data_IF_268836255524
#
_entry.id   IF_268836255524
#
_cell.length_a   1.000
_cell.length_b   1.000
_cell.length_c   1.000
_cell.angle_alpha   90.00
_cell.angle_beta   90.00
_cell.angle_gamma   90.00
#
_symmetry.space_group_name_H-M   'P 1'
#
loop_
_entity.id
_entity.type
_entity.pdbx_description
1 polymer ?
#
# COMPACT_ATOMS: atom_id res chain seq x y z
N UNK A 1 -35.38 28.84 91.36
CA UNK A 1 -33.77 29.92 90.50
C UNK A 1 -32.62 28.88 90.44
N UNK A 2 -32.40 28.74 89.11
CA UNK A 2 -31.05 27.40 89.07
C UNK A 2 -29.75 27.81 89.00
N UNK A 3 -29.23 27.00 89.66
CA UNK A 3 -27.89 26.84 89.43
C UNK A 3 -27.37 25.29 89.44
N UNK A 4 -27.07 24.62 87.97
CA UNK A 4 -26.18 23.47 88.00
C UNK A 4 -25.40 23.57 87.41
N UNK A 5 -24.01 23.15 88.02
CA UNK A 5 -22.82 23.35 87.55
C UNK A 5 -22.39 21.81 86.82
N UNK A 6 -21.76 21.92 85.47
CA UNK A 6 -21.03 20.26 85.17
C UNK A 6 -20.67 20.86 84.05
N UNK A 7 -19.41 20.67 84.45
CA UNK A 7 -17.97 20.39 83.38
C UNK A 7 -18.04 19.61 82.09
N UNK A 8 -17.41 19.74 81.22
CA UNK A 8 -17.51 19.17 79.78
C UNK A 8 -16.52 18.08 80.18
N UNK A 9 -16.58 16.77 79.59
CA UNK A 9 -15.75 15.37 78.94
C UNK A 9 -15.73 15.15 77.33
N UNK A 10 -14.60 15.38 77.03
CA UNK A 10 -14.38 15.45 75.12
C UNK A 10 -14.89 14.35 75.05
N UNK A 11 -15.95 14.18 73.78
CA UNK A 11 -16.01 12.70 72.93
C UNK A 11 -14.77 12.59 71.56
N UNK A 12 -14.16 11.26 71.68
CA UNK A 12 -13.69 10.65 70.69
C UNK A 12 -14.20 10.09 70.04
N UNK A 13 -14.43 11.05 68.52
CA UNK A 13 -14.51 10.25 67.18
C UNK A 13 -13.17 10.26 66.41
N UNK A 14 -13.79 8.58 66.33
CA UNK A 14 -12.71 8.28 65.58
C UNK A 14 -12.79 7.94 64.28
N UNK A 15 -11.30 8.80 63.40
CA UNK A 15 -11.08 8.73 62.26
C UNK A 15 -10.66 7.39 61.34
N UNK A 16 -11.61 7.33 60.21
CA UNK A 16 -10.97 6.06 59.52
C UNK A 16 -9.58 5.81 59.05
N UNK A 17 -9.23 4.85 58.89
CA UNK A 17 -8.04 5.03 58.44
C UNK A 17 -7.71 5.55 57.21
N UNK A 18 -6.76 5.94 56.86
CA UNK A 18 -5.91 6.30 55.84
C UNK A 18 -5.53 5.44 54.87
N UNK A 19 -5.99 5.05 53.35
CA UNK A 19 -5.84 4.53 52.53
C UNK A 19 -4.40 5.49 51.63
N UNK A 20 -3.27 4.86 51.90
CA UNK A 20 -2.17 5.03 50.67
C UNK A 20 -2.34 4.85 49.49
N UNK A 21 -3.32 5.06 48.65
CA UNK A 21 -3.19 4.83 47.04
C UNK A 21 -2.43 5.39 46.59
N UNK A 22 -1.39 4.44 46.34
CA UNK A 22 -0.05 4.37 45.73
C UNK A 22 -0.71 4.52 44.44
N UNK A 23 -1.03 5.06 43.03
CA UNK A 23 -1.51 5.21 42.33
C UNK A 23 -0.46 4.85 41.31
N UNK A 24 0.71 4.01 41.13
CA UNK A 24 1.10 3.76 39.87
C UNK A 24 0.57 3.63 38.74
N UNK A 25 -0.21 5.04 37.93
CA UNK A 25 -0.65 4.40 36.55
C UNK A 25 0.59 4.13 35.77
N UNK A 26 0.73 2.72 35.89
CA UNK A 26 1.63 2.46 34.78
C UNK A 26 0.93 2.74 33.37
N UNK A 27 1.43 3.69 32.16
CA UNK A 27 1.26 3.64 31.10
C UNK A 27 1.26 2.71 30.37
N UNK A 28 0.09 1.79 29.82
CA UNK A 28 0.44 0.75 29.27
C UNK A 28 1.15 1.35 27.90
N UNK A 29 1.94 1.29 27.85
CA UNK A 29 2.43 1.58 26.23
C UNK A 29 2.09 0.39 25.29
N UNK A 30 1.76 0.12 23.96
CA UNK A 30 0.92 -0.96 23.85
C UNK A 30 2.88 -1.10 23.33
N UNK A 31 3.08 -2.80 23.54
CA UNK A 31 4.23 -3.22 23.55
C UNK A 31 4.73 -3.36 22.33
N UNK A 32 4.22 -2.77 20.98
CA UNK A 32 4.06 -2.09 19.60
C UNK A 32 5.13 -0.78 19.54
N UNK A 33 4.50 -0.09 20.11
CA UNK A 33 5.60 1.11 20.42
C UNK A 33 6.91 1.46 21.02
N UNK A 34 6.79 0.54 22.26
CA UNK A 34 8.75 0.05 22.09
C UNK A 34 9.04 -0.67 20.92
N UNK A 35 8.64 -1.76 20.28
CA UNK A 35 8.89 -2.07 19.54
C UNK A 35 9.67 -1.42 17.82
N UNK A 36 8.21 -0.32 17.51
CA UNK A 36 8.62 0.28 16.38
C UNK A 36 9.78 1.72 16.91
N UNK A 37 10.15 1.97 18.18
CA UNK A 37 11.39 2.71 18.61
C UNK A 37 12.74 1.89 18.54
N UNK A 38 12.48 1.07 19.13
CA UNK A 38 13.77 0.22 18.84
C UNK A 38 14.45 -0.22 17.38
N UNK A 39 13.22 -0.50 16.82
CA UNK A 39 13.64 -1.05 15.34
C UNK A 39 14.77 0.17 14.12
N UNK A 40 13.52 1.33 14.69
CA UNK A 40 13.52 2.50 13.87
C UNK A 40 15.63 2.89 14.22
N UNK A 41 15.97 2.73 15.32
CA UNK A 41 17.04 2.90 15.57
C UNK A 41 18.04 2.22 14.93
N UNK A 42 17.67 0.89 14.89
CA UNK A 42 18.63 0.29 14.17
C UNK A 42 18.76 0.02 12.65
N UNK A 43 17.85 0.41 11.94
CA UNK A 43 17.60 0.59 10.52
C UNK A 43 18.61 2.20 10.09
N UNK A 44 18.39 2.65 10.69
CA UNK A 44 19.46 4.23 10.54
C UNK A 44 20.52 3.91 10.83
N UNK A 45 21.53 2.87 11.51
CA UNK A 45 22.86 2.61 11.58
C UNK A 45 22.75 1.59 10.31
N UNK A 46 22.15 1.05 9.12
CA UNK A 46 22.26 0.29 8.48
C UNK A 46 22.57 1.05 7.47
N UNK A 47 21.44 1.46 6.89
CA UNK A 47 21.67 2.46 6.04
C UNK A 47 22.72 3.56 5.38
N UNK A 48 22.94 4.38 6.36
CA UNK A 48 24.25 4.65 6.17
C UNK A 48 25.83 3.83 6.00
N UNK A 49 25.69 2.54 5.88
CA UNK A 49 26.60 1.34 5.35
C UNK A 49 26.50 0.91 3.88
N UNK A 50 25.75 1.70 3.12
CA UNK A 50 25.15 0.88 1.87
C UNK A 50 25.77 1.90 0.66
N UNK A 51 25.65 3.10 0.41
CA UNK A 51 25.67 3.63 -0.65
C UNK A 51 27.07 4.25 -1.14
N UNK A 52 27.74 3.26 -1.89
CA UNK A 52 28.59 3.41 -2.75
C UNK A 52 28.93 2.45 -4.26
N UNK A 53 28.38 2.65 -4.93
CA UNK A 53 29.05 2.01 -6.50
C UNK A 53 28.36 2.46 -7.37
N UNK A 54 28.95 3.19 -8.38
CA UNK A 54 28.41 3.36 -9.48
C UNK A 54 29.25 2.58 -11.04
N UNK A 55 28.23 3.05 -12.12
CA UNK A 55 29.10 2.80 -13.74
C UNK A 55 27.63 2.64 -14.49
N UNK A 56 27.65 3.44 -15.78
CA UNK A 56 28.05 3.90 -17.19
C UNK A 56 28.38 2.88 -18.27
N UNK A 57 27.50 3.37 -19.11
CA UNK A 57 26.86 3.55 -20.68
C UNK A 57 27.47 2.61 -21.26
N UNK A 58 26.83 2.38 -22.75
CA UNK A 58 27.08 2.34 -24.02
C UNK A 58 26.23 1.73 -24.87
N UNK A 59 26.14 2.33 -26.35
CA UNK A 59 25.60 2.19 -27.44
C UNK A 59 25.50 1.03 -28.87
N UNK A 60 24.66 1.04 -29.39
CA UNK A 60 24.13 0.25 -30.87
C UNK A 60 25.70 0.24 -31.78
N UNK A 61 25.29 -0.53 -32.72
CA UNK A 61 25.16 -0.26 -34.26
C UNK A 61 24.21 -1.41 -35.33
N UNK A 62 24.12 -0.20 -36.58
CA UNK A 62 23.11 -1.05 -37.49
C UNK A 62 23.33 -2.16 -38.59
N UNK A 63 22.68 -2.69 -39.42
CA UNK A 63 22.17 -3.14 -41.15
C UNK A 63 23.34 -3.88 -41.94
N UNK A 64 23.48 -4.06 -43.36
CA UNK A 64 22.21 -3.90 -44.03
C UNK A 64 21.66 -5.26 -44.88
N UNK A 65 21.15 -4.92 -46.42
CA UNK A 65 20.90 -5.52 -47.18
C UNK A 65 21.09 -5.43 -48.80
N UNK A 66 21.30 -5.87 -49.76
CA UNK A 66 20.29 -5.94 -50.65
C UNK A 66 19.44 -7.43 -51.39
N UNK A 67 19.03 -7.79 -52.65
CA UNK A 67 19.52 -8.14 -53.92
C UNK A 67 18.41 -9.40 -54.41
N UNK A 68 17.87 -9.54 -55.96
CA UNK A 68 16.72 -9.67 -56.58
C UNK A 68 16.31 -10.94 -57.55
N UNK A 69 15.03 -11.05 -57.89
CA UNK A 69 14.62 -12.21 -58.00
C UNK A 69 15.09 -13.08 -59.64
N UNK A 70 14.27 -14.20 -60.07
CA UNK A 70 13.27 -14.09 -60.99
C UNK A 70 12.42 -15.24 -60.79
N UNK A 71 11.08 -14.63 -61.51
CA UNK A 71 9.63 -15.74 -61.48
C UNK A 71 9.92 -16.48 -63.15
N UNK A 72 9.37 -17.51 -63.23
CA UNK A 72 7.36 -17.83 -63.15
C UNK A 72 7.54 -19.23 -63.67
N UNK A 73 6.14 -19.19 -62.53
CA UNK A 73 4.80 -20.35 -63.52
C UNK A 73 4.61 -21.95 -62.51
N UNK A 74 4.15 -22.16 -61.87
CA UNK A 74 2.87 -22.49 -62.21
C UNK A 74 2.22 -23.92 -60.82
N UNK A 75 1.08 -24.11 -60.73
CA UNK A 75 0.52 -25.25 -59.49
C UNK A 75 0.37 -24.66 -58.16
N UNK A 76 -1.16 -24.14 -58.18
CA UNK A 76 -1.63 -23.45 -56.78
C UNK A 76 -1.47 -24.60 -55.77
N UNK A 77 -1.21 -25.51 -55.76
CA UNK A 77 -0.03 -26.15 -54.69
C UNK A 77 0.62 -26.16 -54.15
N UNK A 78 1.71 -25.74 -55.18
CA UNK A 78 3.25 -25.52 -55.01
C UNK A 78 3.52 -24.77 -54.42
N UNK A 79 2.92 -23.60 -53.94
CA UNK A 79 2.90 -22.00 -53.64
C UNK A 79 2.10 -22.71 -52.24
N UNK A 80 1.21 -23.55 -52.20
CA UNK A 80 0.45 -23.75 -50.75
C UNK A 80 1.85 -25.01 -49.66
N UNK A 81 2.10 -25.45 -50.68
CA UNK A 81 3.30 -26.41 -49.91
C UNK A 81 4.10 -25.75 -49.36
N UNK A 82 4.66 -24.70 -50.04
CA UNK A 82 5.99 -23.55 -50.21
C UNK A 82 5.91 -23.05 -49.07
N UNK A 83 4.98 -22.20 -48.24
CA UNK A 83 3.61 -21.86 -47.71
C UNK A 83 3.69 -22.75 -46.20
N UNK A 84 3.38 -23.54 -46.14
CA UNK A 84 3.59 -24.48 -45.31
C UNK A 84 4.61 -24.98 -44.74
N UNK A 85 5.38 -24.91 -45.11
CA UNK A 85 6.97 -25.62 -44.86
C UNK A 85 7.68 -24.08 -44.25
N UNK A 86 7.55 -22.99 -45.25
CA UNK A 86 7.97 -21.97 -44.49
C UNK A 86 6.90 -21.68 -43.00
N UNK A 87 5.82 -21.50 -42.99
CA UNK A 87 5.08 -21.64 -41.70
C UNK A 87 5.58 -22.99 -40.41
N UNK A 88 5.83 -23.91 -41.04
CA UNK A 88 6.19 -25.12 -40.15
C UNK A 88 7.91 -24.73 -39.83
N UNK A 89 8.53 -24.50 -40.80
CA UNK A 89 9.94 -23.96 -40.57
C UNK A 89 10.14 -22.71 -39.07
N UNK A 90 9.23 -21.34 -39.38
CA UNK A 90 8.92 -20.47 -38.51
C UNK A 90 8.35 -20.48 -37.43
N UNK A 91 7.74 -21.53 -37.60
CA UNK A 91 6.48 -21.87 -36.22
C UNK A 91 7.37 -23.08 -35.45
N UNK A 92 7.69 -24.06 -35.89
CA UNK A 92 7.90 -25.51 -35.38
C UNK A 92 6.60 -26.21 -35.35
N UNK A 93 5.36 -25.58 -36.32
CA UNK A 93 3.80 -26.47 -35.73
C UNK A 93 3.83 -27.52 -37.04
N UNK A 94 2.80 -28.49 -37.04
CA UNK A 94 2.45 -29.64 -37.32
C UNK A 94 2.23 -29.03 -38.36
N UNK A 95 2.06 -29.59 -39.78
CA UNK A 95 1.87 -29.66 -41.22
C UNK A 95 0.41 -29.38 -41.27
N UNK A 96 -0.71 -29.77 -40.48
CA UNK A 96 -1.59 -29.97 -40.00
C UNK A 96 -2.44 -28.64 -40.04
N UNK A 97 -1.49 -28.02 -38.82
CA UNK A 97 -2.00 -27.02 -38.15
C UNK A 97 -1.62 -25.50 -38.94
N UNK A 98 -0.56 -25.87 -39.71
CA UNK A 98 -0.09 -24.66 -40.70
C UNK A 98 -1.09 -24.65 -41.66
N UNK A 99 -1.64 -26.13 -42.54
CA UNK A 99 -2.72 -25.50 -43.89
C UNK A 99 -3.85 -24.86 -43.33
N UNK A 100 -4.46 -25.37 -41.73
CA UNK A 100 -5.50 -24.85 -41.05
C UNK A 100 -5.37 -23.37 -40.89
N UNK A 101 -4.50 -22.72 -40.41
CA UNK A 101 -3.82 -21.38 -40.59
C UNK A 101 -3.90 -20.96 -41.77
N UNK A 102 -3.26 -21.22 -42.52
CA UNK A 102 -2.98 -20.83 -43.95
C UNK A 102 -4.13 -20.65 -44.80
N UNK A 103 -5.27 -21.66 -44.29
CA UNK A 103 -6.44 -21.80 -45.24
C UNK A 103 -7.67 -20.34 -44.99
N UNK A 104 -7.04 -19.72 -43.41
CA UNK A 104 -8.17 -19.10 -42.90
C UNK A 104 -7.01 -17.63 -43.42
N UNK A 105 -6.06 -17.61 -43.01
CA UNK A 105 -5.80 -15.90 -43.07
C UNK A 105 -4.81 -15.84 -45.19
N UNK A 106 -4.94 -17.07 -46.11
CA UNK A 106 -3.95 -16.85 -47.01
C UNK A 106 -2.77 -16.39 -47.38
N UNK A 107 -2.02 -15.97 -45.88
CA UNK A 107 -0.47 -14.97 -46.08
C UNK A 107 0.22 -15.65 -45.01
N UNK A 108 1.35 -16.38 -45.39
CA UNK A 108 2.29 -16.69 -44.17
C UNK A 108 2.23 -16.21 -43.20
N UNK A 109 3.10 -14.81 -43.41
CA UNK A 109 2.95 -13.65 -42.09
C UNK A 109 2.25 -13.16 -41.17
N UNK A 110 1.11 -13.45 -41.58
CA UNK A 110 -0.30 -12.92 -40.54
C UNK A 110 -0.76 -14.13 -40.30
N UNK A 111 -0.77 -15.66 -40.69
CA UNK A 111 -0.90 -17.07 -40.48
C UNK A 111 0.41 -17.20 -38.98
N UNK A 112 1.21 -16.86 -39.25
CA UNK A 112 2.50 -17.47 -38.14
C UNK A 112 2.34 -16.10 -37.07
N UNK A 113 2.25 -15.00 -37.13
CA UNK A 113 1.51 -13.89 -36.70
C UNK A 113 0.16 -13.99 -35.62
N UNK A 114 -0.61 -14.82 -36.50
CA UNK A 114 -1.93 -15.45 -35.43
C UNK A 114 -1.54 -16.63 -34.85
N UNK A 115 -0.43 -17.43 -35.12
CA UNK A 115 -0.04 -18.53 -34.51
C UNK A 115 0.38 -18.47 -33.27
N UNK A 116 1.28 -17.28 -32.90
CA UNK A 116 1.80 -16.80 -31.85
C UNK A 116 1.31 -16.26 -31.06
N UNK A 117 -0.19 -15.17 -31.65
CA UNK A 117 -0.97 -14.69 -30.47
C UNK A 117 -2.13 -15.37 -30.18
N UNK A 118 -2.64 -16.57 -31.04
CA UNK A 118 -3.63 -17.17 -30.27
C UNK A 118 -3.67 -18.45 -29.36
N UNK A 119 -2.00 -18.72 -28.85
CA UNK A 119 -1.88 -19.33 -27.77
C UNK A 119 -1.87 -20.99 -28.02
N UNK A 120 -1.66 -21.55 -29.30
CA UNK A 120 -1.59 -22.60 -29.79
C UNK A 120 -0.83 -23.71 -28.85
N UNK A 121 -1.23 -24.55 -28.14
CA UNK A 121 -1.43 -25.32 -27.17
C UNK A 121 0.09 -26.33 -28.19
N UNK A 122 0.86 -26.87 -27.10
CA UNK A 122 2.43 -27.49 -27.57
C UNK A 122 1.96 -29.33 -26.72
N UNK A 123 2.04 -30.07 -28.09
CA UNK A 123 3.09 -31.14 -27.70
C UNK A 123 4.04 -32.16 -28.79
N UNK A 124 4.85 -31.87 -29.39
CA UNK A 124 6.14 -33.09 -29.14
C UNK A 124 7.06 -33.21 -29.69
N UNK A 125 8.12 -33.01 -28.72
CA UNK A 125 9.29 -33.87 -28.32
C UNK A 125 10.34 -33.06 -27.18
N UNK A 126 10.96 -33.62 -26.90
CA UNK A 126 11.46 -33.42 -25.02
C UNK A 126 12.96 -32.88 -25.66
N UNK A 127 13.41 -32.12 -24.64
CA UNK A 127 14.82 -31.24 -24.52
C UNK A 127 14.79 -30.26 -23.70
N UNK A 128 14.74 -29.95 -22.26
CA UNK A 128 15.47 -29.53 -21.41
C UNK A 128 14.90 -27.79 -21.14
N UNK A 129 14.84 -27.28 -19.87
CA UNK A 129 13.74 -26.23 -20.09
C UNK A 129 14.74 -24.53 -19.91
N UNK A 130 14.04 -23.76 -20.27
CA UNK A 130 14.60 -22.34 -20.49
C UNK A 130 13.16 -21.85 -20.34
N UNK A 131 13.29 -20.90 -19.30
CA UNK A 131 11.61 -20.11 -19.17
C UNK A 131 11.02 -19.39 -20.12
N UNK A 132 10.59 -19.17 -21.19
CA UNK A 132 9.65 -18.48 -21.49
C UNK A 132 8.29 -18.23 -20.74
N UNK A 133 7.92 -16.85 -20.43
CA UNK A 133 7.31 -16.34 -20.05
C UNK A 133 5.66 -16.60 -20.23
N UNK A 134 4.77 -17.23 -20.15
CA UNK A 134 3.39 -17.46 -20.25
C UNK A 134 2.84 -16.45 -19.49
N UNK A 135 2.78 -15.17 -20.07
CA UNK A 135 1.46 -14.70 -19.74
C UNK A 135 -0.07 -15.38 -19.03
N UNK A 136 0.26 -16.62 -18.33
CA UNK A 136 -0.68 -16.93 -17.64
C UNK A 136 -1.36 -15.64 -16.39
N UNK A 137 -2.33 -15.63 -16.45
CA UNK A 137 -2.61 -14.42 -14.89
C UNK A 137 -2.47 -15.34 -13.83
N UNK A 138 -2.11 -14.66 -12.70
CA UNK A 138 -2.02 -14.99 -11.40
C UNK A 138 -2.79 -16.31 -10.81
N UNK A 139 -1.46 -17.48 -10.54
CA UNK A 139 -2.20 -18.55 -10.01
C UNK A 139 -3.04 -18.89 -9.23
N UNK A 140 -4.15 -18.92 -8.85
CA UNK A 140 -4.49 -18.93 -7.58
C UNK A 140 -4.42 -20.68 -6.27
N UNK A 141 -3.70 -21.11 -7.12
CA UNK A 141 -3.45 -22.51 -6.49
C UNK A 141 -2.34 -22.17 -5.93
N UNK A 142 -0.94 -21.68 -6.51
CA UNK A 142 0.32 -20.85 -5.97
C UNK A 142 -0.14 -19.72 -4.69
N UNK A 143 -1.34 -19.11 -4.92
CA UNK A 143 -1.76 -17.98 -3.95
C UNK A 143 -2.27 -18.72 -2.70
N UNK A 144 -2.88 -19.67 -2.69
CA UNK A 144 -3.01 -20.75 -1.16
C UNK A 144 -2.26 -21.13 -1.00
N UNK A 145 -1.06 -21.92 -1.89
CA UNK A 145 0.30 -22.55 -0.93
C UNK A 145 0.92 -21.34 -0.25
N UNK A 146 0.79 -20.19 -0.82
CA UNK A 146 1.57 -18.64 -0.14
C UNK A 146 1.16 -18.73 1.34
N UNK A 147 -0.85 -18.79 0.94
CA UNK A 147 -1.58 -18.27 2.11
C UNK A 147 -1.18 -19.39 3.48
N UNK A 148 -1.18 -20.52 2.92
CA UNK A 148 -0.79 -21.72 3.67
C UNK A 148 0.32 -21.97 4.53
N UNK A 149 1.21 -21.07 4.32
CA UNK A 149 2.76 -20.99 4.34
C UNK A 149 3.09 -20.13 5.73
N UNK A 150 1.93 -18.80 5.58
CA UNK A 150 2.21 -17.81 6.54
C UNK A 150 0.78 -17.64 7.55
N UNK A 151 -0.15 -18.87 7.30
CA UNK A 151 -1.56 -19.05 8.30
C UNK A 151 -0.87 -19.30 9.45
N UNK A 152 -1.97 -18.78 11.19
CA UNK A 152 -1.68 -19.14 11.87
C UNK A 152 -1.92 -21.03 11.81
N UNK A 153 -1.63 -21.26 12.98
CA UNK A 153 -1.84 -22.34 13.27
C UNK A 153 -3.15 -22.65 13.82
N UNK A 154 -3.28 -21.90 14.61
CA UNK A 154 -4.54 -21.95 15.40
C UNK A 154 -5.93 -20.71 14.78
N UNK A 155 -5.71 -20.60 13.90
CA UNK A 155 -7.03 -19.79 13.26
C UNK A 155 -6.81 -18.22 13.88
N UNK A 156 -8.11 -17.55 13.68
CA UNK A 156 -8.80 -16.45 14.32
C UNK A 156 -9.36 -16.45 15.82
N UNK A 157 -9.12 -17.52 16.38
CA UNK A 157 -9.62 -17.96 17.71
C UNK A 157 -11.16 -18.76 17.07
N UNK A 158 -11.99 -18.11 16.15
CA UNK A 158 -13.00 -18.54 15.98
C UNK A 158 -12.55 -19.73 14.83
N UNK A 159 -11.67 -20.02 14.32
CA UNK A 159 -11.53 -21.10 13.47
C UNK A 159 -11.39 -20.56 11.90
N UNK A 160 -11.78 -19.31 11.41
CA UNK A 160 -11.71 -19.18 10.31
C UNK A 160 -10.10 -19.18 10.29
N UNK A 161 -9.39 -19.24 8.57
CA UNK A 161 -8.05 -19.28 8.40
C UNK A 161 -7.65 -17.85 8.14
N UNK A 162 -6.63 -17.48 8.76
CA UNK A 162 -5.82 -16.03 8.54
C UNK A 162 -4.44 -16.47 8.87
N UNK A 163 -4.21 -15.45 8.18
CA UNK A 163 -2.45 -15.17 8.38
C UNK A 163 -2.76 -13.98 9.03
N UNK A 164 -2.10 -14.18 10.88
CA UNK A 164 -2.25 -13.44 11.92
C UNK A 164 -0.78 -12.46 12.07
N UNK A 165 -0.88 -11.49 13.25
CA UNK A 165 0.36 -11.04 13.01
C UNK A 165 1.95 -11.53 12.45
N UNK A 166 1.93 -12.56 13.09
CA UNK A 166 3.41 -13.73 13.39
C UNK A 166 3.57 -14.32 11.62
N UNK A 167 2.17 -14.22 11.15
CA UNK A 167 2.19 -14.41 9.38
C UNK A 167 2.67 -13.59 9.07
N UNK A 168 2.37 -12.24 9.02
CA UNK A 168 2.12 -10.81 8.72
C UNK A 168 3.73 -10.77 8.43
N UNK A 169 4.85 -10.72 9.36
CA UNK A 169 6.32 -10.35 9.70
C UNK A 169 7.09 -11.47 8.88
N UNK A 170 6.69 -12.80 8.70
CA UNK A 170 7.44 -13.38 8.19
C UNK A 170 7.55 -13.59 6.40
N UNK A 171 5.92 -12.96 6.25
CA UNK A 171 5.82 -12.26 4.60
C UNK A 171 6.20 -11.19 4.66
N UNK A 172 6.67 -10.18 5.67
CA UNK A 172 7.01 -8.67 5.01
C UNK A 172 9.07 -9.12 5.27
N UNK A 173 9.66 -9.97 5.96
CA UNK A 173 10.56 -10.44 5.74
C UNK A 173 10.87 -11.35 4.28
N UNK A 174 10.31 -12.05 4.14
CA UNK A 174 10.59 -12.85 2.56
C UNK A 174 10.34 -12.09 1.46
N UNK A 175 9.16 -10.97 1.49
CA UNK A 175 8.93 -9.65 0.55
C UNK A 175 10.12 -8.94 0.91
N UNK A 176 11.44 -8.98 1.65
CA UNK A 176 11.86 -7.69 2.25
C UNK A 176 11.67 -6.52 1.92
N UNK A 177 10.63 -6.56 3.07
CA UNK A 177 9.50 -4.94 3.14
C UNK A 177 10.17 -4.36 5.00
N UNK A 178 9.95 -3.44 4.95
CA UNK A 178 9.87 -3.14 6.08
C UNK A 178 8.60 -3.37 6.97
N UNK A 179 8.08 -4.11 7.80
CA UNK A 179 6.28 -3.69 8.27
C UNK A 179 6.07 -2.27 8.09
N UNK A 180 6.68 -1.01 8.85
CA UNK A 180 6.36 0.12 8.83
C UNK A 180 6.42 0.89 7.16
N UNK A 181 7.04 0.11 6.14
CA UNK A 181 6.53 0.79 4.99
C UNK A 181 5.11 1.18 4.68
N UNK A 182 4.82 2.32 4.23
CA UNK A 182 3.77 2.60 3.80
C UNK A 182 2.87 2.06 2.47
N UNK A 183 4.09 1.22 1.87
CA UNK A 183 3.15 0.23 0.50
C UNK A 183 2.44 -0.81 1.45
N UNK A 184 2.53 -1.30 2.43
CA UNK A 184 2.08 -2.13 3.17
C UNK A 184 0.56 -1.39 3.33
N UNK A 185 0.26 -0.55 3.50
CA UNK A 185 -1.47 0.59 3.63
C UNK A 185 -1.57 0.42 2.03
N UNK A 186 -1.12 0.35 1.27
CA UNK A 186 -1.03 0.00 -0.08
C UNK A 186 -2.07 -1.08 -0.36
N UNK A 187 -1.05 -2.13 0.15
CA UNK A 187 -1.52 -3.70 0.09
C UNK A 187 -2.32 -4.23 0.83
N UNK A 188 -2.75 -3.56 2.01
CA UNK A 188 -3.99 -3.60 3.14
C UNK A 188 -5.12 -3.19 2.12
N UNK A 189 -5.11 -1.90 1.52
CA UNK A 189 -6.04 -1.88 0.73
C UNK A 189 -6.53 -2.58 -0.61
N UNK A 190 -5.50 -3.09 -1.42
CA UNK A 190 -6.10 -4.18 -2.52
C UNK A 190 -6.40 -5.45 -2.28
N UNK A 191 -5.92 -5.91 -0.94
CA UNK A 191 -6.58 -7.30 -0.49
C UNK A 191 -7.49 -7.00 0.48
N UNK A 192 -8.23 -5.67 0.42
CA UNK A 192 -9.26 -5.56 1.40
C UNK A 192 -9.07 -6.17 2.95
N UNK A 193 -7.88 -6.04 3.51
CA UNK A 193 -7.52 -6.28 4.67
C UNK A 193 -8.76 -5.85 5.69
N UNK A 194 -9.40 -6.53 6.45
CA UNK A 194 -10.08 -6.12 7.66
C UNK A 194 -9.39 -5.32 8.55
N UNK A 195 -7.95 -5.47 9.38
CA UNK A 195 -7.26 -4.78 10.23
C UNK A 195 -6.17 -4.95 9.92
N UNK A 196 -5.32 -4.53 10.97
CA UNK A 196 -4.02 -4.31 10.80
C UNK A 196 -3.33 -5.62 11.33
N UNK A 197 -2.37 -6.56 10.40
CA UNK A 197 -1.78 -7.39 10.44
C UNK A 197 -2.89 -9.15 10.56
N UNK A 198 -3.97 -8.57 10.02
CA UNK A 198 -4.89 -9.95 9.98
C UNK A 198 -5.69 -9.96 8.20
N UNK A 199 -4.69 -11.19 7.82
CA UNK A 199 -5.23 -11.58 6.18
C UNK A 199 -5.79 -12.36 6.04
N UNK A 200 -7.42 -12.25 5.49
CA UNK A 200 -8.35 -13.26 5.04
C UNK A 200 -8.02 -14.19 3.70
N UNK A 201 -8.40 -15.34 3.47
CA UNK A 201 -7.40 -15.88 2.32
C UNK A 201 -8.76 -15.54 1.26
N UNK A 202 -9.68 -14.93 1.22
CA UNK A 202 -10.48 -14.61 -0.26
C UNK A 202 -9.87 -13.48 -0.02
N UNK A 203 -9.81 -12.31 0.48
CA UNK A 203 -8.99 -11.05 0.29
C UNK A 203 -7.37 -10.78 -0.10
N UNK A 204 -6.88 -12.28 0.41
CA UNK A 204 -5.28 -12.49 -0.06
C UNK A 204 -5.43 -12.71 -1.51
N UNK A 205 -5.95 -13.84 -1.89
CA UNK A 205 -6.16 -14.55 -3.04
C UNK A 205 -6.00 -13.64 -4.32
N UNK A 206 -7.74 -12.66 -3.90
CA UNK A 206 -8.23 -12.29 -4.70
C UNK A 206 -7.39 -10.65 -5.29
N UNK A 207 -6.94 -10.29 -4.49
CA UNK A 207 -6.00 -8.94 -4.21
C UNK A 207 -4.69 -9.03 -4.95
N UNK A 208 -3.44 -10.30 -4.74
CA UNK A 208 -2.64 -10.17 -5.19
C UNK A 208 -3.32 -11.15 -6.98
N UNK A 209 -3.76 -11.95 -6.78
CA UNK A 209 -4.78 -11.99 -8.42
C UNK A 209 -4.84 -10.87 -9.26
N UNK A 210 -5.62 -9.66 -8.44
CA UNK A 210 -5.87 -8.64 -9.69
C UNK A 210 -4.75 -8.07 -9.29
N UNK A 211 -3.48 -7.70 -8.68
CA UNK A 211 -2.45 -7.32 -8.81
C UNK A 211 -0.99 -8.21 -10.30
N UNK A 212 -1.73 -8.97 -10.41
CA UNK A 212 -1.26 -10.53 -10.86
C UNK A 212 -0.34 -10.46 -10.66
N UNK A 213 0.33 -11.37 -9.41
CA UNK A 213 0.98 -11.49 -8.29
C UNK A 213 0.71 -12.92 -8.49
N UNK A 214 1.88 -14.02 -7.94
CA UNK A 214 1.36 -15.42 -7.41
C UNK A 214 2.39 -15.77 -7.04
N UNK A 215 3.71 -15.30 -6.94
CA UNK A 215 4.97 -15.80 -6.12
C UNK A 215 5.73 -14.54 -5.23
N UNK A 216 6.88 -14.94 -4.75
CA UNK A 216 6.82 -13.52 -4.05
C UNK A 216 8.03 -12.38 -5.23
N UNK A 217 8.35 -12.75 -6.17
CA UNK A 217 8.86 -12.12 -7.01
C UNK A 217 8.30 -11.06 -7.67
N UNK A 218 6.65 -11.88 -8.30
CA UNK A 218 6.01 -10.98 -8.84
C UNK A 218 5.17 -9.90 -7.42
N UNK A 219 5.24 -10.45 -6.41
CA UNK A 219 4.67 -9.55 -4.93
C UNK A 219 6.05 -8.05 -5.24
N UNK A 220 6.80 -8.61 -4.89
CA UNK A 220 8.38 -7.51 -4.69
C UNK A 220 8.24 -6.73 -5.84
N UNK A 221 7.51 -6.98 -7.12
CA UNK A 221 7.52 -6.29 -8.06
C UNK A 221 6.39 -5.30 -7.94
N UNK A 222 5.02 -5.84 -7.62
CA UNK A 222 3.80 -5.60 -7.34
C UNK A 222 4.43 -3.98 -6.27
N UNK A 223 4.88 -4.32 -4.80
CA UNK A 223 5.04 -3.47 -4.02
C UNK A 223 5.84 -2.15 -4.29
N UNK A 224 6.82 -2.54 -5.20
CA UNK A 224 7.62 -1.40 -6.41
C UNK A 224 6.19 -0.19 -7.19
N UNK A 225 5.42 -1.37 -7.68
CA UNK A 225 4.60 -0.61 -8.26
C UNK A 225 3.50 0.35 -7.39
N UNK A 226 3.47 -0.44 -6.39
CA UNK A 226 2.22 0.07 -5.26
C UNK A 226 2.90 1.66 -4.54
N UNK A 227 3.88 1.37 -4.48
CA UNK A 227 4.50 2.33 -3.66
C UNK A 227 4.72 3.95 -4.57
N UNK A 228 5.43 2.93 -6.07
CA UNK A 228 5.06 4.45 -6.99
C UNK A 228 3.76 5.05 -7.18
N UNK A 229 2.72 4.38 -7.26
CA UNK A 229 1.54 4.93 -7.51
C UNK A 229 1.14 5.40 -6.13
N UNK A 230 1.57 5.23 -4.85
CA UNK A 230 1.20 6.29 -3.37
C UNK A 230 2.05 7.23 -3.58
N UNK A 231 3.27 7.12 -3.74
CA UNK A 231 4.50 8.46 -3.98
C UNK A 231 4.88 9.78 -4.47
N UNK A 232 4.10 9.35 -5.92
CA UNK A 232 4.38 10.30 -7.45
C UNK A 232 3.25 10.95 -7.36
N UNK A 233 2.92 11.62 -6.66
CA UNK A 233 1.90 12.26 -6.70
C UNK A 233 0.59 12.42 -7.90
N UNK A 234 1.28 11.67 -8.71
CA UNK A 234 -0.02 11.58 -9.80
C UNK A 234 -1.21 10.77 -10.11
N UNK A 235 -1.45 10.15 -8.49
CA UNK A 235 -2.07 9.26 -8.41
C UNK A 235 -3.01 9.23 -6.94
N UNK A 236 -3.15 10.87 -6.70
CA UNK A 236 -3.91 11.78 -5.68
C UNK A 236 -4.83 10.81 -5.31
N UNK A 237 -6.17 10.46 -6.11
CA UNK A 237 -7.57 9.71 -6.03
C UNK A 237 -6.85 8.24 -5.28
N UNK A 238 -5.94 7.57 -5.62
CA UNK A 238 -5.59 6.74 -5.05
C UNK A 238 -4.84 6.79 -3.36
N UNK A 239 -3.97 7.55 -3.36
CA UNK A 239 -3.46 8.00 -1.77
C UNK A 239 -4.45 8.12 -1.41
N UNK A 240 -5.49 9.09 -1.43
CA UNK A 240 -7.34 9.64 -0.31
C UNK A 240 -7.97 8.28 -0.42
N UNK A 241 -8.01 7.35 -1.44
CA UNK A 241 -8.63 6.15 -1.04
C UNK A 241 -7.66 5.03 0.19
N UNK A 242 -6.18 4.93 -0.14
CA UNK A 242 -5.57 4.29 1.14
C UNK A 242 -5.67 5.31 2.05
N UNK A 243 -5.43 6.59 2.13
CA UNK A 243 -5.74 7.01 3.15
C UNK A 243 -7.15 6.72 4.15
N UNK A 244 -8.12 6.94 3.12
CA UNK A 244 -9.56 6.84 4.29
C UNK A 244 -9.49 5.22 4.57
N UNK A 245 -8.60 4.42 3.80
CA UNK A 245 -8.69 2.80 4.35
C UNK A 245 -8.05 2.72 5.61
N UNK A 246 -7.44 3.56 5.31
CA UNK A 246 -6.26 3.69 6.70
C UNK A 246 -7.35 3.73 8.11
N UNK A 247 -7.98 4.47 7.82
CA UNK A 247 -9.00 5.06 9.25
C UNK A 247 -9.49 3.45 9.68
N UNK A 248 -10.41 2.54 9.20
CA UNK A 248 -10.96 1.86 9.28
C UNK A 248 -10.27 0.22 9.74
N UNK A 249 -8.74 0.65 8.77
CA UNK A 249 -7.61 -0.72 8.90
C UNK A 249 -7.44 -0.12 10.29
N UNK A 250 -6.71 1.05 11.36
CA UNK A 250 -6.34 1.16 12.15
C UNK A 250 -7.24 1.03 13.76
N UNK A 251 -8.67 1.25 13.02
CA UNK A 251 -9.79 1.17 14.45
C UNK A 251 -10.24 -0.17 14.83
N UNK A 252 -9.64 -0.47 16.17
CA UNK A 252 -10.13 -1.40 16.85
C UNK A 252 -11.56 -1.55 16.52
N UNK A 253 -12.40 -3.05 17.05
CA UNK A 253 -13.06 -3.60 16.90
C UNK A 253 -14.39 -2.98 17.82
N UNK A 254 -15.57 -2.71 17.12
CA UNK A 254 -16.25 -1.74 18.09
C UNK A 254 -16.39 -0.30 18.43
N UNK A 255 -14.94 0.23 17.79
CA UNK A 255 -14.59 1.64 18.18
C UNK A 255 -15.19 2.69 17.34
N UNK A 256 -15.25 3.50 17.10
CA UNK A 256 -15.86 4.96 16.42
C UNK A 256 -14.64 5.38 16.03
N UNK A 257 -13.48 5.64 16.94
CA UNK A 257 -12.19 6.43 17.10
C UNK A 257 -11.10 5.67 16.83
N UNK A 258 -9.85 6.19 16.18
CA UNK A 258 -8.65 5.46 16.36
C UNK A 258 -7.91 6.12 17.64
N UNK A 259 -7.08 5.57 18.55
CA UNK A 259 -6.68 5.97 19.82
C UNK A 259 -5.46 6.79 19.17
N UNK A 260 -5.13 7.91 19.79
CA UNK A 260 -3.95 9.13 19.20
C UNK A 260 -2.90 8.63 19.35
N UNK A 261 -2.36 7.52 19.88
CA UNK A 261 -1.01 6.76 19.69
C UNK A 261 -0.96 6.31 18.25
N UNK A 262 -2.02 5.51 18.35
CA UNK A 262 -2.19 4.59 16.32
C UNK A 262 -2.25 5.75 15.68
N UNK A 263 -3.10 6.59 15.66
CA UNK A 263 -3.12 8.31 14.49
C UNK A 263 -2.42 8.92 13.94
N UNK A 264 -1.05 8.78 15.20
CA UNK A 264 0.04 9.39 15.13
C UNK A 264 0.90 8.38 14.52
N UNK A 265 0.89 7.49 14.58
CA UNK A 265 1.80 6.53 13.96
C UNK A 265 1.42 6.62 12.61
N UNK A 266 0.38 6.10 11.79
CA UNK A 266 -0.17 5.89 10.88
C UNK A 266 -0.16 7.30 9.99
N UNK A 267 -0.16 8.46 10.47
CA UNK A 267 0.20 10.11 10.12
C UNK A 267 1.47 10.18 9.38
N UNK A 268 2.51 9.78 10.78
CA UNK A 268 3.46 10.01 10.27
C UNK A 268 4.53 9.11 9.37
N UNK A 269 3.07 8.10 8.70
CA UNK A 269 4.01 7.34 7.94
C UNK A 269 3.41 7.80 6.50
N UNK A 270 1.70 8.74 6.40
CA UNK A 270 0.76 9.31 5.11
C UNK A 270 1.22 9.83 5.15
N UNK A 271 1.57 11.34 5.98
CA UNK A 271 1.26 12.41 5.99
C UNK A 271 2.79 13.57 5.17
N UNK A 272 3.77 12.48 4.98
CA UNK A 272 5.21 13.26 4.32
C UNK A 272 5.03 13.18 2.63
N UNK A 273 3.45 12.07 2.43
CA UNK A 273 3.45 12.05 0.83
C UNK A 273 1.72 12.70 0.25
N UNK A 274 1.23 13.34 1.63
CA UNK A 274 -0.51 13.87 1.31
C UNK A 274 -0.10 15.01 0.97
N UNK A 275 1.18 15.72 0.65
CA UNK A 275 1.28 17.11 0.11
C UNK A 275 1.62 17.15 -1.15
N UNK A 276 1.88 15.50 -1.96
CA UNK A 276 2.28 14.87 -3.23
C UNK A 276 1.28 15.15 -4.51
N UNK A 277 -0.32 15.48 -3.72
CA UNK A 277 -0.85 15.47 -4.80
C UNK A 277 -1.39 16.60 -4.98
N UNK A 278 -1.98 17.13 -6.57
CA UNK A 278 -2.66 17.75 -7.08
C UNK A 278 -3.37 18.65 -5.71
N UNK A 279 -3.05 19.88 -5.85
CA UNK A 279 -4.31 20.49 -4.70
C UNK A 279 -5.64 20.65 -5.40
N UNK A 280 -6.83 20.57 -4.59
CA UNK A 280 -8.41 20.46 -4.47
C UNK A 280 -8.60 22.05 -4.38
N UNK A 281 -9.33 22.53 -5.20
CA UNK A 281 -10.20 23.67 -5.01
C UNK A 281 -11.34 23.71 -4.17
N UNK A 282 -11.50 25.06 -3.66
CA UNK A 282 -12.84 25.17 -2.82
C UNK A 282 -14.20 24.32 -3.25
N UNK A 283 -14.51 23.85 -4.48
CA UNK A 283 -15.08 23.13 -5.44
C UNK A 283 -14.91 21.57 -5.34
N UNK A 284 -13.86 21.27 -5.03
CA UNK A 284 -13.41 19.76 -5.31
C UNK A 284 -12.90 19.49 -6.50
N UNK A 285 -12.71 20.17 -7.60
CA UNK A 285 -11.99 20.11 -8.53
C UNK A 285 -10.05 20.31 -8.57
N UNK A 286 -9.60 19.20 -9.00
CA UNK A 286 -8.15 19.37 -9.37
C UNK A 286 -7.38 20.53 -10.03
N UNK A 287 -6.61 21.34 -9.16
CA UNK A 287 -6.14 22.68 -10.01
C UNK A 287 -4.59 21.54 -9.82
N UNK A 288 -4.89 21.48 -11.43
CA UNK A 288 -2.88 21.66 -11.64
C UNK A 288 -1.85 22.47 -11.90
N UNK A 289 -2.25 23.38 -11.09
CA UNK A 289 -1.42 24.58 -10.98
C UNK A 289 -0.52 24.32 -9.54
N UNK A 290 0.19 24.30 -9.49
CA UNK A 290 1.41 23.75 -8.46
C UNK A 290 1.72 25.07 -7.85
N UNK A 291 1.30 25.15 -6.55
CA UNK A 291 1.90 26.30 -5.88
C UNK A 291 3.58 26.43 -6.21
N UNK A 292 3.88 27.82 -6.00
CA UNK A 292 5.39 28.07 -5.74
C UNK A 292 5.81 27.29 -4.83
N UNK A 293 7.28 26.83 -5.19
CA UNK A 293 7.76 26.20 -4.03
C UNK A 293 7.91 27.18 -2.75
N UNK A 294 7.22 27.07 -1.34
CA UNK A 294 7.00 27.58 -0.45
C UNK A 294 5.53 28.42 -0.15
N UNK A 295 4.71 27.95 -0.85
CA UNK A 295 3.20 28.71 -0.72
C UNK A 295 1.84 27.62 -0.67
N UNK A 296 2.29 26.37 0.06
CA UNK A 296 1.56 25.30 0.32
C UNK A 296 1.76 24.78 2.51
N UNK A 297 1.30 23.69 2.67
CA UNK A 297 1.54 22.82 3.48
C UNK A 297 2.79 22.82 3.57
N UNK A 298 3.22 22.52 4.58
CA UNK A 298 5.01 22.75 5.25
C UNK A 298 5.23 20.93 5.91
N UNK A 299 6.27 20.34 5.50
CA UNK A 299 6.39 19.80 6.14
C UNK A 299 6.75 19.74 7.40
N UNK A 300 7.35 20.31 8.29
CA UNK A 300 7.00 20.86 9.59
C UNK A 300 5.55 20.82 10.63
N UNK A 301 4.62 21.30 9.60
CA UNK A 301 3.27 21.55 9.81
C UNK A 301 2.68 19.67 10.18
N UNK A 302 3.40 18.55 9.55
CA UNK A 302 3.25 17.21 10.31
C UNK A 302 3.72 17.12 11.56
N UNK A 303 4.36 17.20 11.99
CA UNK A 303 5.16 17.52 13.44
C UNK A 303 4.27 18.38 14.23
N UNK A 304 4.26 19.45 13.72
CA UNK A 304 2.93 20.64 14.47
C UNK A 304 1.70 19.68 15.11
N UNK A 305 0.98 19.35 13.76
CA UNK A 305 -0.25 18.60 14.16
C UNK A 305 0.04 17.58 15.43
N UNK A 306 0.90 16.43 15.26
CA UNK A 306 0.90 15.52 15.93
C UNK A 306 2.01 15.89 17.53
N UNK A 307 2.42 16.89 17.47
CA UNK A 307 2.38 18.42 18.85
C UNK A 307 1.04 18.49 19.29
N UNK A 308 0.16 18.82 18.73
CA UNK A 308 -0.91 20.05 18.90
C UNK A 308 -1.80 18.45 19.41
N UNK A 309 -1.95 17.72 18.76
CA UNK A 309 -2.68 16.66 19.41
C UNK A 309 -2.75 16.07 20.79
N UNK A 310 -1.46 16.23 20.62
CA UNK A 310 -0.77 15.48 22.37
C UNK A 310 -0.82 16.60 22.93
N UNK A 311 -0.41 17.72 22.90
CA UNK A 311 -0.81 19.05 23.73
C UNK A 311 -2.16 18.74 24.46
N UNK A 312 -3.63 18.93 23.26
CA UNK A 312 -5.02 18.84 23.49
C UNK A 312 -5.43 17.42 24.59
N UNK A 313 -4.71 16.44 23.91
CA UNK A 313 -5.31 15.71 25.60
C UNK A 313 -6.17 14.73 25.26
N UNK A 314 -6.85 14.36 23.64
CA UNK A 314 -7.67 14.00 23.31
C UNK A 314 -7.77 12.22 23.41
N UNK A 315 -8.78 11.56 23.67
CA UNK A 315 -8.83 10.13 23.38
C UNK A 315 -8.28 9.43 22.46
N UNK A 316 -8.73 10.15 20.99
CA UNK A 316 -8.64 9.33 20.32
C UNK A 316 -9.08 10.69 18.89
N UNK A 317 -9.21 9.68 17.54
CA UNK A 317 -9.41 10.93 16.47
C UNK A 317 -10.63 10.28 15.80
N UNK A 318 -11.25 10.74 15.27
CA UNK A 318 -12.93 10.95 14.84
C UNK A 318 -12.53 10.72 12.73
N UNK A 319 -13.08 9.32 12.45
CA UNK A 319 -12.91 9.66 11.20
C UNK A 319 -13.81 11.01 10.19
N UNK A 320 -14.25 11.66 10.79
CA UNK A 320 -14.45 13.15 9.73
C UNK A 320 -13.16 13.80 10.40
N UNK A 321 -12.39 13.91 11.64
CA UNK A 321 -11.70 14.70 11.70
C UNK A 321 -10.54 14.06 11.04
N UNK A 322 -10.06 12.81 10.76
CA UNK A 322 -9.24 11.81 9.45
C UNK A 322 -9.43 12.01 8.61
N UNK A 323 -10.53 12.11 7.81
CA UNK A 323 -11.06 12.44 6.09
C UNK A 323 -10.58 13.65 6.08
N UNK A 324 -11.31 14.85 6.85
CA UNK A 324 -11.06 16.12 6.78
C UNK A 324 -9.80 16.86 6.52
N UNK A 325 -8.71 16.15 7.52
CA UNK A 325 -7.71 16.70 7.78
C UNK A 325 -6.95 16.35 6.51
N UNK A 326 -7.03 15.77 5.41
CA UNK A 326 -6.03 15.44 4.45
C UNK A 326 -6.77 16.54 3.04
N UNK A 327 -8.04 17.28 3.81
CA UNK A 327 -8.18 18.07 2.71
C UNK A 327 -7.99 19.30 3.09
N UNK A 328 -7.84 19.67 4.06
CA UNK A 328 -7.22 20.67 4.69
C UNK A 328 -5.69 20.65 4.38
N UNK A 329 -4.67 19.35 4.74
CA UNK A 329 -3.69 19.76 4.26
C UNK A 329 -2.97 20.35 2.43
N UNK A 330 -4.32 20.01 1.61
CA UNK A 330 -4.46 19.77 0.34
C UNK A 330 -4.60 21.32 -0.19
N UNK A 331 -5.49 22.19 1.13
CA UNK A 331 -6.34 23.23 0.95
C UNK A 331 -5.71 24.28 1.48
N UNK A 332 -5.23 23.86 2.66
CA UNK A 332 -4.65 24.99 3.66
C UNK A 332 -2.94 25.97 2.48
N UNK A 333 -2.44 26.90 3.25
CA UNK A 333 -1.56 27.97 2.21
C UNK A 333 -0.14 27.81 2.89
N UNK A 334 0.59 28.46 3.39
CA UNK A 334 1.58 28.30 3.96
C UNK A 334 1.48 29.45 5.29
N UNK A 335 0.30 30.09 5.48
CA UNK A 335 0.10 30.96 6.55
C UNK A 335 -1.34 30.61 7.29
N UNK A 336 -1.24 30.15 6.77
CA UNK A 336 -2.76 29.92 7.21
C UNK A 336 -3.77 30.84 7.32
N UNK A 337 -3.93 31.21 5.92
CA UNK A 337 -4.30 33.10 5.55
C UNK A 337 -5.51 32.92 4.83
N UNK A 338 -5.27 31.44 4.08
CA UNK A 338 -7.05 31.44 3.77
C UNK A 338 -7.71 30.70 4.54
N UNK A 339 -7.62 30.02 5.40
CA UNK A 339 -8.86 29.37 6.45
C UNK A 339 -9.70 29.89 6.83
N UNK A 340 -10.96 29.74 6.25
CA UNK A 340 -12.15 29.88 6.79
C UNK A 340 -12.65 29.32 8.10
N UNK A 341 -12.69 30.43 9.48
CA UNK A 341 -13.46 29.63 10.55
C UNK A 341 -14.68 29.21 10.19
N UNK A 342 -15.93 29.66 9.58
CA UNK A 342 -16.99 29.38 9.35
C UNK A 342 -17.28 28.65 8.76
N UNK A 343 -16.40 27.79 8.08
CA UNK A 343 -16.24 26.51 6.92
C UNK A 343 -16.86 25.42 8.07
N UNK A 344 -17.03 24.28 6.90
CA UNK A 344 -17.85 23.29 8.28
C UNK A 344 -16.45 22.19 8.55
N UNK A 345 -15.24 23.02 9.03
CA UNK A 345 -14.59 22.32 9.39
C UNK A 345 -14.79 21.41 10.58
N UNK A 346 -14.02 20.63 11.02
CA UNK A 346 -13.80 19.32 12.44
C UNK A 346 -13.39 20.85 13.04
N UNK A 347 -13.88 20.97 14.59
CA UNK A 347 -13.61 22.06 15.57
C UNK A 347 -12.25 21.67 16.14
N UNK A 348 -11.57 20.46 16.07
CA UNK A 348 -9.62 20.21 16.17
C UNK A 348 -8.90 20.98 14.88
N UNK A 349 -9.62 21.22 13.37
CA UNK A 349 -8.68 21.86 12.82
C UNK A 349 -8.91 23.05 13.00
N UNK A 350 -9.51 23.51 13.72
CA UNK A 350 -9.74 25.03 13.99
C UNK A 350 -9.03 25.63 14.82
N UNK A 351 -9.11 24.73 16.14
CA UNK A 351 -8.31 24.66 17.25
C UNK A 351 -6.37 24.55 16.90
N UNK A 352 -6.07 23.77 15.89
CA UNK A 352 -5.01 23.44 15.25
C UNK A 352 -5.32 24.88 14.27
N UNK A 353 -5.46 25.54 13.73
CA UNK A 353 -5.22 26.73 13.13
C UNK A 353 -4.93 28.00 13.61
N UNK A 354 -5.68 28.07 14.50
CA UNK A 354 -5.24 28.69 16.26
C UNK A 354 -4.01 28.86 16.62
N UNK A 355 -4.04 27.37 17.15
CA UNK A 355 -2.46 27.09 17.76
C UNK A 355 -0.96 27.04 16.71
N UNK A 356 -1.60 27.01 15.28
CA UNK A 356 -0.39 26.92 14.43
C UNK A 356 0.06 28.23 14.41
N UNK A 357 -0.95 29.04 14.08
CA UNK A 357 -1.29 30.73 13.70
C UNK A 357 -0.30 31.36 15.11
N UNK A 358 -0.37 31.35 16.13
CA UNK A 358 0.39 31.57 17.26
C UNK A 358 2.09 31.21 17.04
N UNK A 359 2.72 30.46 16.10
CA UNK A 359 3.44 29.68 15.97
C UNK A 359 4.43 30.60 14.53
N UNK A 360 3.95 30.82 13.82
CA UNK A 360 4.22 31.58 12.30
C UNK A 360 3.98 33.18 12.91
#
# INVERSE_FOLDING_TARGET
>A
MYTLNASPNPVRIALPPTATTTSTAATSASPWALLLLLAAAAYTLLVRSRGHRTHRNQQSPKQPLPGPHPHPQSMPDRKMEENIAQFCGVTGASVKDAKKFLEKYKRVDVAVDAYYGDGGSASSAPSSPAPRQQQHGASTSKLNALFDKYKDADGDGAGEEIIGVDGTIKMCEDLEVDPEDVVLLAVAYELKSPRMGEWKRAGYVDGWKALGADNLASMKSALARLRTRLTSGSDAAYFRKVYNHTFDFAKSEGQRSIPMDTASAFWALLLPYATLGARVDESGDTVMDSPAAGEGWRPEYNDWWIEFMNEKGGKGVSKDTWVMFLDFIRTTDARFSNYDIDAAWPSTIDDFVEWAKGRV
#
